data_IF_466121113036
#
_entry.id   IF_466121113036
#
_cell.length_a   1.000
_cell.length_b   1.000
_cell.length_c   1.000
_cell.angle_alpha   90.00
_cell.angle_beta   90.00
_cell.angle_gamma   90.00
#
_symmetry.space_group_name_H-M   'P 1'
#
loop_
_entity.id
_entity.type
_entity.pdbx_description
1 polymer ?
#
# COMPACT_ATOMS: atom_id res chain seq x y z
N UNK A 1 10.78 -8.43 -12.51
CA UNK A 1 9.56 -8.79 -12.76
C UNK A 1 9.21 -9.33 -11.37
N UNK A 2 8.81 -7.98 -10.73
CA UNK A 2 8.59 -8.45 -8.92
C UNK A 2 7.45 -9.08 -8.73
N UNK A 3 6.99 -9.43 -7.75
CA UNK A 3 5.54 -9.71 -7.65
C UNK A 3 4.74 -9.29 -6.84
N UNK A 4 3.51 -9.02 -7.22
CA UNK A 4 2.62 -8.20 -6.54
C UNK A 4 1.86 -9.25 -6.01
N UNK A 5 0.67 -8.92 -4.59
CA UNK A 5 -0.15 -9.58 -4.03
C UNK A 5 -1.13 -8.64 -3.61
N UNK A 6 -2.09 -9.04 -3.58
CA UNK A 6 -3.27 -8.14 -3.33
C UNK A 6 -4.22 -8.54 -2.52
N UNK A 7 -4.56 -7.83 -1.12
CA UNK A 7 -5.33 -8.46 -0.39
C UNK A 7 -6.41 -7.27 -0.30
N UNK A 8 -7.74 -8.13 0.31
CA UNK A 8 -8.79 -7.11 0.13
C UNK A 8 -8.65 -6.92 1.65
N UNK A 9 -8.95 -5.36 1.90
CA UNK A 9 -9.11 -4.31 3.23
C UNK A 9 -10.30 -4.99 4.08
N UNK A 10 -11.13 -5.61 3.21
CA UNK A 10 -12.48 -5.92 4.19
C UNK A 10 -12.55 -7.59 4.52
N UNK A 11 -12.22 -8.24 3.31
CA UNK A 11 -12.22 -10.34 3.94
C UNK A 11 -11.44 -10.82 4.08
N UNK A 12 -9.69 -9.59 4.34
CA UNK A 12 -8.74 -10.26 4.55
C UNK A 12 -7.70 -11.02 3.41
N UNK A 13 -8.57 -11.35 2.59
CA UNK A 13 -8.39 -12.70 1.99
C UNK A 13 -7.46 -12.20 0.47
N UNK A 14 -6.37 -12.83 0.45
CA UNK A 14 -5.72 -12.73 -0.89
C UNK A 14 -6.23 -13.15 -2.25
N UNK A 15 -6.65 -11.92 -2.81
CA UNK A 15 -7.24 -12.08 -4.17
C UNK A 15 -6.73 -11.91 -5.35
N UNK A 16 -5.25 -11.69 -5.60
CA UNK A 16 -4.42 -12.03 -6.22
C UNK A 16 -3.23 -12.08 -5.82
N UNK A 17 -2.29 -13.04 -6.58
CA UNK A 17 -0.84 -12.85 -6.86
C UNK A 17 -0.41 -13.24 -8.55
N UNK A 18 0.42 -11.98 -8.62
CA UNK A 18 1.09 -12.35 -10.04
C UNK A 18 2.70 -11.42 -9.97
N UNK A 19 3.18 -11.86 -11.20
CA UNK A 19 4.48 -11.48 -11.43
C UNK A 19 4.53 -10.34 -12.94
N UNK A 20 3.09 -9.77 -13.12
CA UNK A 20 2.90 -9.06 -14.66
C UNK A 20 3.27 -7.58 -13.80
N UNK A 21 3.69 -7.02 -14.70
CA UNK A 21 3.74 -5.44 -14.63
C UNK A 21 2.40 -4.54 -14.13
N UNK A 22 0.98 -4.93 -14.43
CA UNK A 22 -0.63 -4.61 -13.99
C UNK A 22 -0.76 -5.36 -13.64
N UNK A 23 -1.20 -4.88 -12.47
CA UNK A 23 -2.70 -5.32 -11.44
C UNK A 23 -3.67 -4.15 -11.28
N UNK A 24 -5.30 -4.71 -11.52
CA UNK A 24 -6.52 -4.09 -11.34
C UNK A 24 -7.10 -4.20 -10.08
N UNK A 25 -7.36 -3.51 -9.45
CA UNK A 25 -8.63 -3.40 -7.87
C UNK A 25 -9.91 -3.12 -8.37
N UNK A 26 -10.49 -4.19 -7.83
CA UNK A 26 -11.72 -4.21 -7.57
C UNK A 26 -12.32 -3.75 -6.65
N UNK A 27 -11.69 -3.48 -5.60
CA UNK A 27 -12.23 -3.45 -3.58
C UNK A 27 -10.88 -2.26 -3.40
N UNK A 28 -11.16 -1.79 -2.15
CA UNK A 28 -9.99 -1.36 -1.32
C UNK A 28 -9.16 -2.27 -1.01
N UNK A 29 -7.95 -2.48 -1.54
CA UNK A 29 -6.83 -3.17 -0.89
C UNK A 29 -5.73 -2.85 -0.64
N UNK A 30 -4.89 -3.75 0.02
CA UNK A 30 -3.75 -3.85 0.74
C UNK A 30 -2.80 -4.30 -0.89
N UNK A 31 -1.83 -3.68 -1.50
CA UNK A 31 -0.87 -3.88 -2.07
C UNK A 31 0.17 -4.40 -1.70
N UNK A 32 1.07 -5.56 -1.92
CA UNK A 32 2.05 -5.87 -1.27
C UNK A 32 2.75 -6.25 -2.60
N UNK A 33 3.85 -5.44 -3.04
CA UNK A 33 5.27 -5.50 -4.21
C UNK A 33 6.64 -6.18 -3.64
N UNK A 34 6.95 -7.51 -3.77
CA UNK A 34 8.03 -7.42 -3.85
C UNK A 34 9.23 -7.31 -4.12
N UNK A 35 9.86 -5.83 -3.76
CA UNK A 35 10.77 -4.97 -4.21
C UNK A 35 11.42 -4.21 -2.84
N UNK A 36 12.64 -4.46 -3.49
CA UNK A 36 13.38 -3.12 -1.93
C UNK A 36 13.30 -1.69 -2.55
N UNK A 37 12.63 -0.77 -0.94
CA UNK A 37 12.25 0.28 -1.28
C UNK A 37 13.39 1.09 -2.16
N UNK A 38 14.85 0.91 -2.07
CA UNK A 38 16.24 1.30 -2.61
C UNK A 38 16.18 1.08 -3.91
N UNK A 39 15.46 -0.02 -4.77
CA UNK A 39 14.79 -0.22 -5.90
C UNK A 39 14.16 1.04 -6.64
N UNK A 40 13.62 1.05 -5.92
CA UNK A 40 12.38 2.52 -6.32
C UNK A 40 12.86 3.37 -6.08
N UNK A 41 12.81 4.16 -8.01
CA UNK A 41 12.81 5.01 -8.64
C UNK A 41 11.79 6.22 -8.25
N UNK A 42 10.49 5.88 -8.59
CA UNK A 42 9.51 6.76 -8.83
C UNK A 42 7.98 6.47 -8.04
N UNK A 43 7.60 6.85 -7.67
CA UNK A 43 5.57 6.25 -7.86
C UNK A 43 5.55 7.76 -7.84
N UNK A 44 4.29 7.55 -8.98
CA UNK A 44 3.75 8.92 -9.59
C UNK A 44 2.40 8.21 -9.65
N UNK A 45 1.35 8.99 -9.66
CA UNK A 45 -0.75 8.88 -9.95
C UNK A 45 -0.09 9.21 -11.28
N UNK A 46 -1.18 9.07 -12.19
CA UNK A 46 -1.45 8.55 -13.18
C UNK A 46 -2.81 8.78 -13.43
N UNK A 47 -3.81 9.47 -13.18
CA UNK A 47 -5.16 9.28 -13.64
C UNK A 47 -5.51 8.52 -11.75
N UNK A 48 -6.23 7.62 -11.77
CA UNK A 48 -6.98 6.72 -10.76
C UNK A 48 -5.45 5.90 -10.47
N UNK A 49 -4.60 5.68 -11.58
CA UNK A 49 -3.18 4.40 -11.74
C UNK A 49 -2.21 5.00 -10.48
N UNK A 50 -1.87 4.27 -10.10
CA UNK A 50 -0.44 4.35 -9.36
C UNK A 50 0.55 4.04 -10.23
N UNK A 51 1.71 4.50 -10.79
CA UNK A 51 2.41 3.96 -11.55
C UNK A 51 3.76 3.77 -10.71
N UNK A 52 4.56 2.85 -10.61
CA UNK A 52 5.96 2.61 -9.50
C UNK A 52 7.36 2.28 -10.94
N UNK A 53 8.18 3.22 -10.67
CA UNK A 53 9.45 3.10 -11.36
C UNK A 53 10.69 2.81 -10.92
N UNK A 54 10.84 1.45 -11.11
CA UNK A 54 11.76 0.81 -10.92
C UNK A 54 13.05 1.24 -11.00
N UNK A 55 14.46 1.43 -10.66
CA UNK A 55 15.76 1.79 -10.92
C UNK A 55 16.36 1.09 -12.23
N UNK A 56 15.88 0.29 -12.30
CA UNK A 56 16.37 -0.76 -13.72
C UNK A 56 15.45 -0.43 -14.83
N UNK A 57 14.25 0.52 -14.95
CA UNK A 57 13.76 0.60 -15.76
C UNK A 57 12.32 -0.38 -16.18
N UNK A 58 12.17 -1.13 -14.77
CA UNK A 58 10.56 -1.57 -14.45
C UNK A 58 9.77 -1.21 -14.15
N UNK A 59 8.50 -1.02 -15.00
CA UNK A 59 7.25 0.10 -14.39
C UNK A 59 6.24 -1.25 -13.81
N UNK A 60 5.80 -0.94 -12.66
CA UNK A 60 4.74 -1.34 -12.01
C UNK A 60 3.40 -0.81 -12.11
N UNK A 61 2.23 -1.10 -12.57
CA UNK A 61 0.89 0.13 -12.86
C UNK A 61 -0.74 -1.33 -12.09
N UNK A 62 -0.63 -0.25 -11.23
CA UNK A 62 -1.44 -0.80 -10.53
C UNK A 62 -3.36 0.59 -10.89
N UNK A 63 -4.05 -0.35 -11.49
CA UNK A 63 -5.01 0.45 -11.72
C UNK A 63 -5.98 0.48 -11.14
N UNK A 64 -6.69 1.96 -10.82
CA UNK A 64 -7.51 2.31 -10.24
C UNK A 64 -7.10 2.29 -8.86
N UNK A 65 -5.90 2.58 -7.94
CA UNK A 65 -4.93 2.78 -6.71
C UNK A 65 -5.92 3.65 -5.95
N UNK A 66 -5.85 4.51 -6.70
CA UNK A 66 -6.46 6.35 -6.54
C UNK A 66 -7.62 6.35 -6.72
N UNK A 67 -8.96 7.58 -5.59
CA UNK A 67 -10.03 7.46 -5.19
C UNK A 67 -10.15 8.68 -7.04
N UNK A 68 -9.21 9.38 -7.34
CA UNK A 68 -9.74 10.79 -8.00
C UNK A 68 -8.43 11.09 -8.58
N UNK A 69 -7.89 12.62 -8.63
CA UNK A 69 -6.74 13.19 -8.77
C UNK A 69 -5.97 13.60 -8.25
N UNK A 70 -6.07 13.48 -6.81
CA UNK A 70 -5.15 14.13 -5.68
C UNK A 70 -4.80 13.20 -4.94
N UNK A 71 -4.05 11.98 -5.09
CA UNK A 71 -3.36 11.27 -4.02
C UNK A 71 -4.19 10.55 -2.97
N UNK A 72 -5.86 10.74 -3.14
CA UNK A 72 -6.53 10.04 -2.18
C UNK A 72 -6.90 8.73 -2.63
N UNK A 73 -6.80 7.89 -2.16
CA UNK A 73 -7.22 6.07 -1.64
C UNK A 73 -7.62 5.67 -0.40
N UNK A 74 -8.64 4.48 -0.45
CA UNK A 74 -8.59 3.92 0.52
C UNK A 74 -7.67 2.30 0.29
N UNK A 75 -6.92 2.52 -0.82
CA UNK A 75 -6.07 1.20 -1.03
C UNK A 75 -4.17 1.25 -0.19
N UNK A 76 -4.23 0.97 0.39
CA UNK A 76 -2.28 0.91 0.84
C UNK A 76 -1.56 -0.03 -0.09
N UNK A 77 0.05 0.62 0.05
CA UNK A 77 0.93 0.77 -0.90
C UNK A 77 2.34 -0.19 0.22
N UNK A 78 2.19 -1.71 0.09
CA UNK A 78 3.75 -1.86 1.19
C UNK A 78 4.71 -2.51 0.41
N UNK A 79 5.98 -1.88 0.34
CA UNK A 79 6.95 -2.90 0.07
C UNK A 79 7.04 -4.21 0.50
N UNK A 80 7.62 -5.16 -0.11
CA UNK A 80 8.79 -6.18 1.08
C UNK A 80 10.02 -6.08 0.57
N UNK A 81 10.97 -6.33 1.30
CA UNK A 81 12.44 -6.64 0.78
C UNK A 81 12.85 -8.05 0.80
N UNK A 82 13.73 -8.70 0.45
CA UNK A 82 14.41 -9.92 0.85
C UNK A 82 14.45 -10.46 2.00
N UNK A 83 14.29 -9.63 3.40
CA UNK A 83 14.62 -9.69 4.23
C UNK A 83 12.94 -9.70 4.98
N UNK A 84 11.87 -9.99 4.14
CA UNK A 84 10.85 -9.92 4.82
C UNK A 84 9.92 -8.15 5.35
N UNK A 85 10.79 -7.44 5.51
CA UNK A 85 10.70 -6.51 5.99
C UNK A 85 9.94 -5.42 5.14
N UNK A 86 8.59 -5.03 5.92
CA UNK A 86 7.25 -4.49 5.17
C UNK A 86 7.64 -2.52 5.47
N UNK A 87 7.50 -2.16 4.42
CA UNK A 87 7.80 -0.48 4.70
C UNK A 87 6.63 0.02 3.95
N UNK A 88 5.49 0.54 4.13
CA UNK A 88 4.21 1.75 4.03
C UNK A 88 4.17 2.66 2.98
N UNK A 89 3.70 2.78 2.24
CA UNK A 89 4.05 3.91 1.59
C UNK A 89 2.70 4.95 1.83
N UNK A 90 2.91 6.36 2.50
CA UNK A 90 2.02 6.91 3.12
C UNK A 90 1.97 8.26 1.65
N UNK A 91 0.58 8.41 1.48
CA UNK A 91 0.28 9.50 0.45
C UNK A 91 -0.68 10.15 1.08
N UNK A 92 -1.85 10.15 2.42
CA UNK A 92 -1.83 10.59 3.64
C UNK A 92 -1.52 11.14 5.11
N UNK A 93 -1.77 11.73 5.41
CA UNK A 93 -1.61 11.85 6.90
C UNK A 93 -2.31 10.67 7.92
N UNK A 94 -2.42 11.03 8.96
CA UNK A 94 -3.06 10.66 10.36
C UNK A 94 -4.60 10.80 10.15
N UNK A 95 -5.08 11.72 9.77
CA UNK A 95 -6.44 12.63 9.50
C UNK A 95 -6.66 12.12 8.33
N UNK A 96 -6.15 11.58 7.02
CA UNK A 96 -6.36 11.31 6.14
C UNK A 96 -6.58 12.77 4.99
N UNK A 97 -5.54 13.86 5.33
CA UNK A 97 -5.15 14.81 4.99
C UNK A 97 -4.15 14.47 3.83
N UNK A 98 -4.06 15.03 2.25
CA UNK A 98 -3.35 14.49 1.92
C UNK A 98 -1.46 15.08 2.08
N UNK A 99 -0.15 14.27 2.13
CA UNK A 99 0.75 14.80 2.21
C UNK A 99 1.18 15.55 0.69
N UNK A 100 2.60 17.19 1.58
CA UNK A 100 2.83 17.61 0.14
C UNK A 100 4.24 16.53 -0.60
N UNK A 101 4.53 15.61 0.05
CA UNK A 101 5.51 14.50 -0.37
C UNK A 101 4.87 13.27 0.17
N UNK A 102 5.47 12.15 -0.52
CA UNK A 102 5.52 10.63 -0.19
C UNK A 102 5.98 10.31 1.50
N UNK A 103 5.51 9.78 1.80
CA UNK A 103 6.28 9.44 3.04
C UNK A 103 6.69 7.90 3.23
N UNK A 104 7.37 7.51 3.78
CA UNK A 104 7.71 5.48 4.50
C UNK A 104 8.18 5.51 5.92
N UNK A 105 7.05 4.25 6.17
CA UNK A 105 6.77 3.96 7.50
C UNK A 105 7.27 2.83 7.35
N UNK A 106 8.26 2.24 8.27
CA UNK A 106 8.04 0.79 8.92
C UNK A 106 7.21 0.09 9.94
N UNK A 107 6.75 -1.31 9.11
CA UNK A 107 5.60 -1.96 9.71
C UNK A 107 5.62 -3.53 10.02
N UNK A 108 5.74 -3.96 10.64
CA UNK A 108 5.96 -5.18 11.43
C UNK A 108 4.86 -6.24 10.49
N UNK A 109 3.50 -6.18 10.08
CA UNK A 109 2.20 -6.53 9.79
C UNK A 109 1.60 -5.48 8.80
N UNK A 110 0.63 -6.03 7.69
CA UNK A 110 -0.47 -5.15 6.85
C UNK A 110 -1.57 -5.10 7.81
N UNK A 111 -1.52 -6.10 9.06
CA UNK A 111 -3.06 -5.84 9.69
C UNK A 111 -3.27 -4.24 9.87
N UNK A 112 -2.70 -3.56 10.59
CA UNK A 112 -3.10 -1.95 11.10
C UNK A 112 -3.89 -1.28 9.57
N UNK A 113 -3.73 -2.09 8.56
CA UNK A 113 -3.77 -1.07 6.94
C UNK A 113 -4.93 -1.87 6.48
N UNK A 114 -5.41 -2.99 7.18
CA UNK A 114 -6.76 -3.81 6.95
C UNK A 114 -8.08 -3.24 7.24
N UNK A 115 -9.17 -3.45 7.49
CA UNK A 115 -10.33 -2.74 7.76
C UNK A 115 -10.78 -4.22 8.89
N UNK A 116 -11.19 -3.19 10.44
CA UNK A 116 -11.17 -4.17 11.75
C UNK A 116 -12.58 -3.92 11.49
N UNK A 117 -13.30 -5.23 11.72
CA UNK A 117 -14.75 -4.67 12.63
C UNK A 117 -15.20 -4.05 13.41
N UNK A 118 -15.46 -2.75 13.02
CA UNK A 118 -16.60 -1.71 14.24
C UNK A 118 -15.57 -1.66 15.30
N UNK A 119 -14.14 -1.84 15.12
CA UNK A 119 -13.96 -1.41 16.62
C UNK A 119 -12.40 -0.22 16.34
N UNK A 120 -12.54 1.01 16.71
CA UNK A 120 -11.96 1.87 16.57
C UNK A 120 -10.55 1.42 17.10
N UNK A 121 -9.83 1.88 16.28
CA UNK A 121 -7.99 2.45 16.47
C UNK A 121 -7.24 1.79 17.02
N UNK A 122 -6.23 0.91 16.52
CA UNK A 122 -5.16 0.40 17.27
C UNK A 122 -4.46 1.30 18.40
N UNK A 123 -4.55 2.00 18.74
CA UNK A 123 -4.47 3.04 20.50
C UNK A 123 -5.32 2.44 20.97
N UNK A 124 -6.31 1.41 21.30
CA UNK A 124 -6.71 1.04 22.19
C UNK A 124 -6.57 0.37 23.72
N UNK A 125 -5.08 -0.07 23.28
CA UNK A 125 -4.64 -1.02 24.07
C UNK A 125 -3.49 -0.66 25.23
N UNK A 126 -3.63 1.19 25.12
CA UNK A 126 -2.64 1.83 26.19
C UNK A 126 -3.61 2.25 27.67
N UNK A 127 -5.05 2.04 27.43
CA UNK A 127 -6.24 2.58 28.52
C UNK A 127 -5.98 1.24 29.61
N UNK A 128 -5.22 0.33 29.77
CA UNK A 128 -5.45 -1.00 30.51
C UNK A 128 -3.71 -0.68 31.72
N UNK A 129 -3.60 0.06 31.72
CA UNK A 129 -2.16 -0.39 33.03
C UNK A 129 -3.07 0.92 34.34
N UNK A 130 -3.91 -0.02 35.42
CA UNK A 130 -3.89 0.72 36.58
C UNK A 130 -3.22 -0.41 37.62
#
# INVERSE_FOLDING_TARGET
>A
MSEIRVVSKESHETLEITTKDTVSLSEASVILIKVNKDDVSEIRQDGRNAIITLKNGEQIVIVDFFNGSNYSTDNSLVFEDNNHKLIWVQFTDANGALLENITYSYIDSIEPLLYHDGVASPWAWLSCSK
#
